data_IF_579634068190
#
_entry.id   IF_579634068190
#
_cell.length_a   1.000
_cell.length_b   1.000
_cell.length_c   1.000
_cell.angle_alpha   90.00
_cell.angle_beta   90.00
_cell.angle_gamma   90.00
#
_symmetry.space_group_name_H-M   'P 1'
#
loop_
_entity.id
_entity.type
_entity.pdbx_description
1 polymer ?
#
# COMPACT_ATOMS: atom_id res chain seq x y z
N UNK A 1 -27.15 -12.10 13.27
CA UNK A 1 -26.33 -12.50 14.08
C UNK A 1 -26.05 -12.60 15.20
N UNK A 2 -27.40 -13.51 16.13
CA UNK A 2 -27.12 -14.30 17.40
C UNK A 2 -26.04 -15.86 17.01
N UNK A 3 -26.53 -16.31 15.84
CA UNK A 3 -25.66 -17.35 15.73
C UNK A 3 -24.31 -17.55 15.43
N UNK A 4 -23.66 -16.03 14.67
CA UNK A 4 -22.23 -15.78 14.80
C UNK A 4 -21.33 -15.82 15.93
N UNK A 5 -22.73 -15.32 17.00
CA UNK A 5 -21.11 -14.79 17.99
C UNK A 5 -21.38 -16.27 19.00
N UNK A 6 -21.77 -17.17 19.02
CA UNK A 6 -22.33 -17.71 19.61
C UNK A 6 -21.24 -19.15 19.02
N UNK A 7 -20.95 -19.22 17.56
CA UNK A 7 -19.98 -20.05 16.79
C UNK A 7 -18.41 -19.30 17.05
N UNK A 8 -18.35 -18.37 17.52
CA UNK A 8 -17.02 -17.64 18.00
C UNK A 8 -16.65 -17.98 19.29
N UNK A 9 -17.17 -17.77 20.33
CA UNK A 9 -17.13 -17.93 22.10
C UNK A 9 -16.96 -19.77 21.62
N UNK A 10 -17.73 -20.63 20.90
CA UNK A 10 -17.29 -21.56 20.86
C UNK A 10 -15.70 -22.28 20.35
N UNK A 11 -15.37 -21.70 19.32
CA UNK A 11 -13.74 -21.64 18.29
C UNK A 11 -12.91 -21.36 19.55
N UNK A 12 -12.83 -20.43 20.42
CA UNK A 12 -11.92 -19.81 21.55
C UNK A 12 -12.21 -20.63 22.55
N UNK A 13 -13.28 -21.49 22.90
CA UNK A 13 -13.31 -22.28 23.78
C UNK A 13 -12.67 -23.68 23.60
N UNK A 14 -12.37 -24.17 22.55
CA UNK A 14 -11.77 -25.28 21.94
C UNK A 14 -10.11 -25.49 22.97
N UNK A 15 -9.45 -24.33 23.31
CA UNK A 15 -8.15 -24.77 23.66
C UNK A 15 -8.48 -25.24 25.45
N UNK A 16 -8.01 -26.44 25.43
CA UNK A 16 -8.01 -26.44 26.90
C UNK A 16 -6.82 -26.02 27.66
N UNK A 17 -7.53 -25.40 29.18
CA UNK A 17 -6.60 -24.45 29.77
C UNK A 17 -5.13 -24.83 30.21
N UNK A 18 -4.97 -26.44 30.44
CA UNK A 18 -3.66 -26.85 30.51
C UNK A 18 -2.90 -26.57 29.22
N UNK A 19 -3.42 -27.13 28.07
CA UNK A 19 -2.73 -26.74 26.44
C UNK A 19 -2.44 -25.49 26.78
N UNK A 20 -2.96 -24.72 26.88
CA UNK A 20 -3.18 -23.14 27.03
C UNK A 20 -1.67 -22.56 27.88
N UNK A 21 -1.90 -22.91 29.18
CA UNK A 21 -0.60 -23.38 29.55
C UNK A 21 0.75 -23.86 29.79
N UNK A 22 0.76 -24.66 29.02
CA UNK A 22 2.06 -25.25 28.23
C UNK A 22 2.53 -24.01 27.48
N UNK A 23 1.70 -24.10 26.32
CA UNK A 23 1.88 -23.03 25.40
C UNK A 23 2.48 -21.83 25.57
N UNK A 24 2.09 -21.48 26.54
CA UNK A 24 2.99 -20.31 26.58
C UNK A 24 3.33 -20.05 27.83
N UNK A 25 4.46 -21.17 28.60
CA UNK A 25 5.26 -21.15 29.34
C UNK A 25 6.68 -21.05 28.76
N UNK A 26 6.80 -21.00 27.07
CA UNK A 26 8.15 -20.88 26.82
C UNK A 26 8.16 -19.63 26.01
N UNK A 27 7.15 -18.77 25.74
CA UNK A 27 7.06 -17.41 26.09
C UNK A 27 7.61 -16.23 27.15
N UNK A 28 7.02 -17.10 27.98
CA UNK A 28 7.51 -15.72 28.82
C UNK A 28 8.71 -15.38 29.30
N UNK A 29 10.04 -15.95 29.19
CA UNK A 29 11.35 -15.58 29.29
C UNK A 29 11.73 -14.94 28.60
N UNK A 30 11.72 -15.25 27.26
CA UNK A 30 12.33 -14.30 25.79
C UNK A 30 11.84 -12.98 25.95
N UNK A 31 10.33 -13.08 26.51
CA UNK A 31 9.08 -11.66 26.66
C UNK A 31 10.00 -10.79 27.79
N UNK A 32 10.32 -11.58 28.94
CA UNK A 32 10.89 -11.12 30.28
C UNK A 32 12.62 -10.55 29.90
N UNK A 33 13.23 -11.02 29.00
CA UNK A 33 14.73 -10.81 28.87
C UNK A 33 14.81 -9.84 27.44
N UNK A 34 13.23 -10.06 26.96
CA UNK A 34 14.00 -8.59 25.87
C UNK A 34 14.05 -7.46 26.07
N UNK A 35 15.20 -6.73 25.12
CA UNK A 35 15.86 -5.53 25.61
C UNK A 35 14.76 -4.30 25.08
N UNK A 36 13.91 -4.06 26.22
CA UNK A 36 12.90 -2.79 25.85
C UNK A 36 12.82 -1.91 26.37
N UNK A 37 13.24 -0.51 25.52
CA UNK A 37 13.29 0.97 26.24
C UNK A 37 12.43 1.32 25.49
N UNK A 38 11.40 2.09 26.47
CA UNK A 38 10.42 2.83 25.81
C UNK A 38 10.80 4.24 25.04
N UNK A 39 10.01 4.38 24.01
CA UNK A 39 10.25 5.57 23.42
C UNK A 39 10.29 6.71 24.31
N UNK A 40 11.11 7.95 23.79
CA UNK A 40 10.63 8.97 24.29
C UNK A 40 9.61 9.85 23.73
N UNK A 41 8.40 10.20 25.07
CA UNK A 41 7.55 10.26 24.79
C UNK A 41 6.69 9.80 24.63
N UNK A 42 6.58 8.44 25.27
CA UNK A 42 5.90 7.19 25.23
C UNK A 42 5.02 7.12 26.63
N UNK A 43 3.75 7.12 26.73
CA UNK A 43 2.97 7.12 27.78
C UNK A 43 2.77 5.70 28.67
N UNK A 44 2.59 4.40 27.98
CA UNK A 44 2.61 3.45 27.89
C UNK A 44 3.52 2.57 27.66
N UNK A 45 3.76 1.07 28.48
CA UNK A 45 4.87 0.13 27.65
C UNK A 45 4.28 -1.14 26.99
N UNK A 46 4.59 -1.00 26.13
CA UNK A 46 4.17 -1.90 24.59
C UNK A 46 5.00 -3.13 25.50
N UNK A 47 5.79 -3.42 25.92
CA UNK A 47 6.11 -4.84 26.69
C UNK A 47 4.93 -5.04 27.78
N UNK A 48 4.77 -4.21 28.58
CA UNK A 48 3.69 -4.26 29.56
C UNK A 48 2.24 -4.43 29.23
N UNK A 49 2.10 -4.02 27.81
CA UNK A 49 0.89 -4.66 27.35
C UNK A 49 0.80 -5.92 26.52
N UNK A 50 1.63 -6.41 26.05
CA UNK A 50 2.08 -7.57 25.44
C UNK A 50 2.27 -8.88 26.75
N UNK A 51 2.70 -8.29 27.97
CA UNK A 51 2.99 -9.18 28.74
C UNK A 51 1.55 -9.12 29.58
N UNK A 52 0.52 -8.71 29.71
CA UNK A 52 -0.96 -8.55 30.11
C UNK A 52 -1.69 -9.81 29.51
N UNK A 53 -1.47 -9.69 28.28
CA UNK A 53 -2.02 -10.81 27.24
C UNK A 53 -1.64 -12.39 27.58
N UNK A 54 -0.52 -12.35 27.97
CA UNK A 54 0.24 -13.71 28.52
C UNK A 54 -1.00 -14.56 29.87
N UNK A 55 -1.55 -15.76 29.33
CA UNK A 55 -2.40 -16.31 30.67
C UNK A 55 -2.01 -16.28 31.85
N UNK A 56 -2.22 -15.50 32.85
CA UNK A 56 -1.66 -16.14 34.11
C UNK A 56 -1.43 -17.68 34.62
N UNK A 57 -1.01 -18.46 35.65
CA UNK A 57 -0.72 -19.71 35.96
C UNK A 57 -1.58 -19.60 37.56
N UNK A 58 -1.54 -18.14 37.79
CA UNK A 58 -2.27 -18.37 39.36
C UNK A 58 -3.59 -18.61 39.22
N UNK A 59 -4.41 -19.56 40.15
CA UNK A 59 -5.69 -20.24 40.55
C UNK A 59 -6.34 -18.98 40.71
N UNK A 60 -5.82 -17.80 41.50
CA UNK A 60 -7.15 -16.38 42.52
C UNK A 60 -7.30 -15.37 41.74
N UNK A 61 -7.57 -15.82 40.58
CA UNK A 61 -7.78 -14.54 39.73
C UNK A 61 -9.17 -15.23 39.12
N UNK A 62 -10.49 -13.87 39.36
CA UNK A 62 -11.40 -14.56 38.55
C UNK A 62 -11.30 -14.99 37.11
N UNK A 63 -11.66 -16.66 37.08
CA UNK A 63 -11.60 -17.48 35.80
C UNK A 63 -11.82 -16.09 34.35
N UNK A 64 -11.10 -16.14 33.34
CA UNK A 64 -11.43 -15.11 32.39
C UNK A 64 -12.60 -15.91 31.89
N UNK A 65 -13.69 -14.77 31.14
CA UNK A 65 -14.23 -15.72 30.35
C UNK A 65 -14.23 -16.81 29.32
N UNK A 66 -15.25 -17.95 29.48
CA UNK A 66 -14.51 -19.04 28.76
C UNK A 66 -14.16 -18.44 27.11
N UNK A 67 -13.11 -18.88 26.80
CA UNK A 67 -12.11 -18.71 25.65
C UNK A 67 -11.42 -17.56 25.69
N UNK A 68 -11.60 -16.12 25.99
CA UNK A 68 -10.58 -15.12 26.73
C UNK A 68 -9.05 -15.12 26.40
N UNK A 69 -8.46 -16.23 27.55
CA UNK A 69 -7.24 -16.29 27.45
C UNK A 69 -6.23 -17.15 25.85
N UNK A 70 -7.29 -17.57 25.36
CA UNK A 70 -6.89 -18.17 23.98
C UNK A 70 -6.98 -16.87 23.13
N UNK A 71 -8.10 -16.46 23.26
CA UNK A 71 -7.52 -14.83 22.27
C UNK A 71 -6.85 -14.03 22.87
N UNK A 72 -6.23 -13.40 24.24
CA UNK A 72 -5.34 -12.61 24.21
C UNK A 72 -4.13 -13.35 23.56
N UNK A 73 -3.90 -14.71 24.30
CA UNK A 73 -2.85 -15.26 23.62
C UNK A 73 -2.18 -15.05 21.87
N UNK A 74 -3.29 -15.19 21.16
CA UNK A 74 -3.24 -15.52 19.65
C UNK A 74 -3.26 -13.76 19.87
N UNK A 75 -3.77 -13.09 20.10
CA UNK A 75 -3.14 -10.86 20.17
C UNK A 75 -1.63 -11.29 20.73
N UNK A 76 -1.06 -11.71 21.62
CA UNK A 76 0.02 -11.71 22.07
C UNK A 76 0.95 -12.20 20.68
N UNK A 77 0.38 -13.75 20.51
CA UNK A 77 1.65 -13.75 19.16
C UNK A 77 1.68 -12.61 18.08
N UNK A 78 -0.17 -12.47 17.43
CA UNK A 78 -0.29 -11.96 16.10
C UNK A 78 0.78 -10.56 16.56
N UNK A 79 0.84 -9.49 17.61
CA UNK A 79 1.59 -8.55 17.80
C UNK A 79 3.54 -8.93 17.51
N UNK A 80 3.67 -10.40 18.26
CA UNK A 80 5.04 -10.49 18.14
C UNK A 80 5.54 -10.82 16.55
N UNK A 81 4.22 -11.61 16.22
CA UNK A 81 4.84 -12.05 14.56
C UNK A 81 4.89 -10.79 13.71
N UNK A 82 4.13 -9.73 13.96
CA UNK A 82 4.00 -8.76 13.18
C UNK A 82 5.31 -7.62 13.04
N UNK A 83 6.00 -7.76 14.62
CA UNK A 83 6.96 -6.84 14.48
C UNK A 83 7.93 -7.21 13.29
N UNK A 84 8.74 -5.86 13.47
CA UNK A 84 9.26 -6.01 11.91
C UNK A 84 10.80 -4.71 12.43
N UNK A 85 12.18 -5.06 12.26
CA UNK A 85 13.12 -4.01 12.43
C UNK A 85 12.69 -2.36 12.19
N UNK A 86 11.59 -1.93 10.55
CA UNK A 86 11.34 -1.24 10.41
C UNK A 86 10.03 -0.47 11.28
N UNK A 87 9.27 -0.25 11.87
CA UNK A 87 8.38 -0.06 12.99
C UNK A 87 8.96 0.03 14.56
N UNK A 88 9.47 1.22 14.75
CA UNK A 88 9.95 1.91 16.10
C UNK A 88 8.86 1.35 16.78
N UNK A 89 7.53 0.84 17.60
CA UNK A 89 6.71 0.09 18.44
C UNK A 89 7.29 -1.35 18.71
N UNK A 90 7.46 -1.90 17.93
CA UNK A 90 8.24 -3.10 17.79
C UNK A 90 9.23 -3.78 17.80
N UNK A 91 10.44 -3.11 17.31
CA UNK A 91 11.74 -3.65 16.86
C UNK A 91 12.87 -4.00 17.86
N UNK A 92 12.14 -4.27 19.37
CA UNK A 92 12.84 -4.94 19.93
C UNK A 92 12.54 -6.13 20.47
N UNK A 93 11.88 -6.83 19.58
CA UNK A 93 11.58 -7.95 19.69
C UNK A 93 12.34 -8.67 19.24
N UNK A 94 12.52 -9.73 20.00
CA UNK A 94 14.06 -10.50 19.60
C UNK A 94 13.46 -11.60 18.81
N UNK A 95 14.38 -11.92 17.79
CA UNK A 95 14.40 -13.21 16.91
C UNK A 95 13.87 -14.22 18.06
N UNK A 96 14.19 -14.80 18.66
CA UNK A 96 14.07 -15.85 19.56
C UNK A 96 12.34 -15.95 19.65
N UNK A 97 11.90 -14.68 20.98
CA UNK A 97 10.50 -14.21 20.85
C UNK A 97 9.66 -14.56 19.52
N UNK A 98 10.14 -13.94 18.63
CA UNK A 98 9.16 -14.52 17.32
C UNK A 98 9.45 -15.88 16.94
N UNK A 99 10.54 -17.08 16.93
CA UNK A 99 10.19 -17.68 16.79
C UNK A 99 9.53 -19.13 17.44
N UNK A 100 9.55 -18.65 18.84
CA UNK A 100 8.47 -19.01 19.90
C UNK A 100 7.25 -18.92 19.78
N UNK A 101 6.86 -17.59 19.18
CA UNK A 101 5.41 -17.00 19.18
C UNK A 101 4.77 -18.29 17.69
N UNK A 102 6.15 -18.53 16.47
CA UNK A 102 5.30 -18.65 15.76
C UNK A 102 4.99 -20.23 15.73
N UNK A 103 5.64 -20.77 16.95
CA UNK A 103 5.47 -22.41 17.82
C UNK A 103 4.47 -22.32 18.22
N UNK A 104 3.75 -21.41 19.10
CA UNK A 104 3.24 -21.55 20.19
C UNK A 104 1.54 -21.42 18.86
N UNK A 105 1.47 -20.36 17.93
CA UNK A 105 -0.22 -20.29 17.06
C UNK A 105 -0.15 -21.60 16.41
N UNK A 106 1.05 -22.45 15.89
CA UNK A 106 0.69 -23.95 15.61
C UNK A 106 0.48 -24.83 16.84
N UNK A 107 0.61 -25.14 17.59
CA UNK A 107 0.53 -25.33 18.75
C UNK A 107 -1.11 -25.45 19.34
N UNK A 108 -1.69 -23.53 19.34
CA UNK A 108 -2.62 -23.67 19.65
C UNK A 108 -3.68 -23.86 18.55
N UNK A 109 -3.51 -23.71 17.08
CA UNK A 109 -4.19 -24.33 16.11
C UNK A 109 -4.35 -26.17 15.76
N UNK A 110 -3.36 -26.97 16.40
CA UNK A 110 -3.70 -27.97 16.67
C UNK A 110 -4.21 -28.57 17.98
N UNK A 111 -4.51 -27.85 19.24
CA UNK A 111 -4.95 -27.81 20.49
C UNK A 111 -6.00 -27.58 20.19
N UNK A 112 -6.54 -26.76 19.69
CA UNK A 112 -8.22 -26.84 19.32
C UNK A 112 -8.84 -27.28 18.09
N UNK A 113 -7.88 -28.38 17.30
CA UNK A 113 -8.20 -29.43 16.33
C UNK A 113 -8.41 -28.66 15.43
N UNK A 114 -7.91 -27.68 14.78
CA UNK A 114 -7.96 -26.96 13.61
C UNK A 114 -6.71 -27.65 12.56
N UNK A 115 -7.11 -27.54 11.02
CA UNK A 115 -6.11 -27.90 9.97
C UNK A 115 -5.14 -26.85 10.15
N UNK A 116 -5.34 -25.98 10.26
CA UNK A 116 -4.25 -24.90 10.06
C UNK A 116 -4.61 -23.57 11.03
N UNK A 117 -3.04 -22.48 11.07
CA UNK A 117 -3.39 -21.27 11.39
C UNK A 117 -4.31 -20.50 10.87
N UNK A 118 -4.27 -20.59 9.74
CA UNK A 118 -5.87 -19.63 9.31
C UNK A 118 -7.00 -20.15 9.48
N UNK A 119 -7.39 -21.27 9.83
CA UNK A 119 -8.83 -22.11 9.71
C UNK A 119 -8.67 -21.68 11.46
N UNK A 120 -7.89 -21.84 12.35
CA UNK A 120 -7.84 -20.80 13.99
C UNK A 120 -8.36 -19.76 13.48
N UNK A 121 -7.45 -19.09 12.64
CA UNK A 121 -7.74 -17.27 12.61
C UNK A 121 -9.30 -17.15 11.98
N UNK A 122 -9.64 -17.99 11.12
CA UNK A 122 -10.91 -16.96 10.66
C UNK A 122 -11.88 -17.58 11.92
N UNK A 123 -11.96 -18.83 12.33
CA UNK A 123 -12.58 -18.96 13.73
C UNK A 123 -12.76 -18.05 14.53
N UNK A 124 -11.83 -17.70 15.23
CA UNK A 124 -11.43 -16.46 16.13
C UNK A 124 -11.65 -15.07 15.54
N UNK A 125 -11.35 -14.99 14.36
CA UNK A 125 -11.37 -13.43 13.87
C UNK A 125 -13.11 -12.60 14.81
N UNK A 126 -13.99 -12.92 14.55
CA UNK A 126 -15.51 -12.37 15.20
C UNK A 126 -15.12 -12.19 16.52
N UNK A 127 -14.14 -13.13 17.66
CA UNK A 127 -14.73 -12.34 18.86
C UNK A 127 -13.20 -11.27 18.62
N UNK A 128 -11.95 -11.30 17.88
CA UNK A 128 -10.76 -10.66 18.42
C UNK A 128 -10.86 -9.23 17.54
N UNK A 129 -11.22 -9.31 16.65
CA UNK A 129 -11.36 -8.01 15.65
C UNK A 129 -12.14 -6.98 16.22
N UNK A 130 -13.36 -6.77 16.89
CA UNK A 130 -14.07 -5.74 17.18
C UNK A 130 -13.36 -5.31 18.28
N UNK A 131 -12.86 -5.53 19.51
CA UNK A 131 -12.04 -5.08 20.22
C UNK A 131 -11.09 -4.47 19.64
N UNK A 132 -9.80 -4.91 18.75
CA UNK A 132 -8.82 -4.07 17.94
C UNK A 132 -9.62 -3.29 17.88
N UNK A 133 -10.88 -3.13 17.14
CA UNK A 133 -11.54 -1.63 15.87
C UNK A 133 -11.52 -0.67 17.35
N UNK A 134 -12.31 -1.69 18.27
CA UNK A 134 -12.68 -0.65 19.62
C UNK A 134 -11.42 0.28 20.09
N UNK A 135 -9.76 -0.82 20.36
CA UNK A 135 -8.49 0.21 21.44
C UNK A 135 -8.48 1.09 19.52
N UNK A 136 -8.42 1.17 18.49
CA UNK A 136 -7.89 1.76 17.54
C UNK A 136 -8.87 2.96 17.48
N UNK A 137 -10.53 2.83 17.60
CA UNK A 137 -11.32 4.02 17.22
C UNK A 137 -11.09 4.99 18.60
N UNK A 138 -11.07 4.36 20.03
CA UNK A 138 -10.98 5.03 21.22
C UNK A 138 -9.75 5.64 21.44
N UNK A 139 -8.30 5.68 20.39
CA UNK A 139 -7.14 6.68 20.25
C UNK A 139 -7.24 7.50 19.30
N UNK A 140 -8.35 7.66 18.45
CA UNK A 140 -8.77 8.71 17.47
C UNK A 140 -8.95 9.75 18.35
N UNK A 141 -8.77 10.81 17.53
CA UNK A 141 -8.43 12.51 18.25
C UNK A 141 -10.40 12.90 16.87
N UNK A 142 -11.33 12.46 17.84
CA UNK A 142 -12.56 12.87 16.81
C UNK A 142 -12.81 14.45 17.75
N UNK A 143 -12.56 15.00 16.66
CA UNK A 143 -12.89 16.84 16.75
C UNK A 143 -14.16 17.08 17.31
N UNK A 144 -15.59 16.08 16.68
CA UNK A 144 -16.72 16.28 17.13
C UNK A 144 -17.56 15.70 18.28
N UNK A 145 -16.05 14.71 18.91
CA UNK A 145 -17.12 13.63 20.52
C UNK A 145 -16.01 13.75 21.75
N UNK A 146 -15.23 15.16 21.86
CA UNK A 146 -14.32 15.85 22.45
C UNK A 146 -15.22 15.52 23.63
N UNK A 147 -15.64 15.06 24.56
CA UNK A 147 -16.38 14.91 26.45
C UNK A 147 -14.95 15.26 26.96
N UNK A 148 -15.22 16.42 27.41
CA UNK A 148 -14.14 16.87 28.31
C UNK A 148 -14.05 16.03 29.78
N UNK A 149 -12.85 15.30 29.61
CA UNK A 149 -12.44 14.74 30.46
C UNK A 149 -12.62 13.36 30.31
N UNK A 150 -12.46 12.70 29.37
CA UNK A 150 -12.11 11.28 28.81
C UNK A 150 -10.53 10.67 28.53
N UNK A 151 -10.31 10.09 29.83
CA UNK A 151 -8.39 9.88 29.50
C UNK A 151 -8.77 8.75 28.54
N UNK A 152 -8.16 9.29 27.31
CA UNK A 152 -7.80 8.63 26.18
C UNK A 152 -7.01 7.40 25.87
N UNK A 153 -7.00 6.35 25.61
CA UNK A 153 -5.98 5.39 26.27
C UNK A 153 -4.55 5.64 25.25
N UNK A 154 -3.84 5.33 25.68
CA UNK A 154 -2.51 5.82 24.68
C UNK A 154 -2.26 4.91 23.43
N UNK A 155 -1.73 6.24 22.78
CA UNK A 155 -1.48 5.72 21.13
C UNK A 155 -0.61 4.47 20.75
N UNK A 156 -0.09 4.16 21.82
CA UNK A 156 0.53 2.83 21.93
C UNK A 156 -0.26 1.39 21.61
N UNK A 157 -1.09 1.56 22.34
CA UNK A 157 -2.30 0.23 22.29
C UNK A 157 -2.54 0.17 20.85
N UNK A 158 -3.59 1.34 19.93
CA UNK A 158 -3.27 1.20 18.75
C UNK A 158 -2.95 1.03 17.79
N UNK A 159 -1.00 1.36 18.40
CA UNK A 159 -0.37 0.48 17.25
C UNK A 159 -0.25 -0.78 17.43
N UNK A 160 -0.03 -1.11 18.73
CA UNK A 160 -0.02 -2.70 19.12
C UNK A 160 -1.64 -3.57 18.03
N UNK A 161 -2.52 -2.98 18.47
CA UNK A 161 -3.76 -3.34 18.18
C UNK A 161 -3.71 -3.34 16.45
N UNK A 162 -3.11 -2.30 15.77
CA UNK A 162 -3.02 -2.18 14.25
C UNK A 162 -1.77 -3.71 14.00
N UNK A 163 -1.26 -3.50 14.43
CA UNK A 163 0.01 -4.96 13.91
C UNK A 163 -1.22 -5.97 14.17
N UNK A 164 -1.44 -6.51 15.37
CA UNK A 164 -2.41 -7.45 15.92
C UNK A 164 -3.74 -7.95 14.10
N UNK A 165 -3.93 -6.81 14.13
CA UNK A 165 -5.33 -6.89 13.06
C UNK A 165 -4.53 -6.84 11.91
N UNK A 166 -3.43 -6.40 11.44
CA UNK A 166 -2.78 -6.95 9.98
C UNK A 166 -2.11 -7.94 9.97
N UNK A 167 -1.77 -9.12 10.74
CA UNK A 167 -1.35 -10.25 11.13
C UNK A 167 -2.19 -10.68 11.30
N UNK A 168 -3.50 -10.46 11.87
CA UNK A 168 -5.08 -11.73 11.55
C UNK A 168 -4.93 -11.97 10.21
N UNK A 169 -4.99 -10.72 9.76
CA UNK A 169 -5.95 -10.34 7.89
C UNK A 169 -4.75 -11.07 7.01
N UNK A 170 -3.50 -11.15 7.41
CA UNK A 170 -2.55 -11.42 6.26
C UNK A 170 -2.75 -13.25 6.52
N UNK A 171 -3.38 -14.08 7.65
CA UNK A 171 -3.68 -15.05 7.72
C UNK A 171 -4.17 -16.11 7.15
N UNK A 172 -5.35 -15.03 6.29
CA UNK A 172 -6.53 -15.33 5.98
C UNK A 172 -6.49 -15.31 4.09
N UNK A 173 -6.59 -16.22 3.29
CA UNK A 173 -6.42 -15.80 1.94
C UNK A 173 -7.76 -16.44 1.02
N UNK A 174 -7.95 -16.04 -0.35
CA UNK A 174 -9.20 -16.51 -0.69
C UNK A 174 -9.13 -17.81 -0.84
N UNK A 175 -10.76 -18.38 -0.68
CA UNK A 175 -12.10 -17.69 -0.49
C UNK A 175 -12.18 -16.99 0.86
N UNK A 176 -11.63 -17.46 1.85
CA UNK A 176 -12.17 -17.00 3.09
C UNK A 176 -12.52 -15.87 3.43
N UNK A 177 -11.21 -15.02 2.85
CA UNK A 177 -11.59 -13.40 3.96
C UNK A 177 -12.59 -12.60 2.89
N UNK A 178 -13.27 -13.49 2.11
CA UNK A 178 -14.37 -12.32 1.70
C UNK A 178 -16.01 -12.75 2.59
N UNK A 179 -15.99 -13.99 2.93
CA UNK A 179 -16.79 -13.70 4.49
C UNK A 179 -16.82 -12.80 5.53
N UNK A 180 -15.67 -12.40 5.39
CA UNK A 180 -15.03 -11.51 6.76
C UNK A 180 -14.93 -10.27 6.32
N UNK A 181 -15.43 -9.58 5.19
CA UNK A 181 -15.45 -8.57 4.74
C UNK A 181 -16.34 -7.16 5.70
N UNK A 182 -17.54 -7.91 6.01
CA UNK A 182 -17.95 -6.87 7.07
C UNK A 182 -17.32 -6.76 8.22
N UNK A 183 -15.90 -7.72 9.01
CA UNK A 183 -15.28 -7.55 9.88
C UNK A 183 -13.99 -6.73 9.19
N UNK A 184 -13.19 -6.79 8.61
CA UNK A 184 -12.35 -6.62 7.81
C UNK A 184 -12.39 -5.13 7.88
N UNK A 185 -12.94 -4.76 6.73
CA UNK A 185 -13.28 -3.25 5.91
C UNK A 185 -13.45 -2.15 7.29
N UNK A 186 -14.23 -2.47 8.07
CA UNK A 186 -14.43 -1.33 9.02
C UNK A 186 -13.21 -1.35 9.72
N UNK A 187 -12.82 -2.02 10.14
CA UNK A 187 -11.45 -2.21 11.14
C UNK A 187 -10.31 -1.78 10.25
N UNK A 188 -10.20 -2.02 8.80
CA UNK A 188 -8.96 -1.50 8.43
C UNK A 188 -9.39 0.35 7.78
N UNK A 189 -10.44 0.82 7.53
CA UNK A 189 -11.12 1.91 7.30
C UNK A 189 -10.92 2.74 9.02
N UNK A 190 -10.73 2.46 9.71
CA UNK A 190 -10.38 2.88 11.41
C UNK A 190 -9.20 3.01 11.49
N UNK A 191 -8.35 2.14 10.99
CA UNK A 191 -7.05 2.24 11.13
C UNK A 191 -6.25 3.35 10.20
N UNK A 192 -7.13 3.44 8.87
CA UNK A 192 -6.92 4.73 8.21
C UNK A 192 -7.21 6.00 8.24
N UNK A 193 -8.24 5.79 9.40
CA UNK A 193 -8.81 7.55 10.02
C UNK A 193 -8.04 7.97 11.13
N UNK A 194 -7.20 7.19 11.45
CA UNK A 194 -6.13 7.38 12.67
C UNK A 194 -5.14 8.18 12.69
N UNK A 195 -4.99 9.51 13.36
CA UNK A 195 -3.99 10.40 13.25
C UNK A 195 -2.37 9.62 12.96
N UNK A 196 -1.96 8.68 13.69
CA UNK A 196 -0.86 8.20 13.83
C UNK A 196 -0.41 7.41 12.36
N UNK A 197 0.29 7.81 11.58
CA UNK A 197 1.27 7.39 10.64
C UNK A 197 1.32 5.95 10.76
N UNK A 198 2.08 5.49 12.14
CA UNK A 198 2.05 4.10 12.36
C UNK A 198 0.96 3.23 12.14
N UNK A 199 -0.12 3.60 12.73
CA UNK A 199 -1.37 3.03 12.57
C UNK A 199 -1.90 3.00 11.06
N UNK A 200 -1.76 3.96 10.70
CA UNK A 200 -2.49 4.22 8.74
C UNK A 200 -1.53 2.98 8.39
N UNK A 201 -0.69 2.99 8.23
CA UNK A 201 0.65 1.97 7.43
C UNK A 201 0.05 0.51 7.77
N UNK A 202 -0.67 0.46 8.78
CA UNK A 202 -0.78 -1.31 9.29
C UNK A 202 -2.14 -1.15 8.48
N UNK A 203 -3.05 -0.19 8.52
CA UNK A 203 -4.29 -0.66 7.48
C UNK A 203 -4.12 -0.94 6.11
N UNK A 204 -3.23 0.23 5.31
CA UNK A 204 -2.86 0.00 3.95
C UNK A 204 -2.32 -1.18 4.04
N UNK A 205 -1.40 -1.78 4.21
CA UNK A 205 -0.98 -3.04 4.32
C UNK A 205 -2.00 -4.25 4.74
N UNK A 206 -3.04 -3.83 5.08
CA UNK A 206 -4.23 -5.25 5.26
C UNK A 206 -5.18 -4.69 4.31
N UNK A 207 -5.25 -3.41 3.65
CA UNK A 207 -6.19 -3.36 2.64
C UNK A 207 -5.41 -3.81 1.47
N UNK A 208 -3.96 -3.61 1.20
CA UNK A 208 -3.42 -4.16 -0.05
C UNK A 208 -3.76 -6.16 -0.29
N UNK A 209 -3.07 -6.45 1.16
CA UNK A 209 -3.95 -7.91 1.59
C UNK A 209 -5.45 -8.44 1.24
N UNK A 210 -5.91 -6.86 1.49
CA UNK A 210 -7.89 -7.58 1.55
C UNK A 210 -7.78 -7.54 -0.24
N UNK A 211 -7.49 -6.51 -1.11
CA UNK A 211 -7.33 -5.93 -2.45
C UNK A 211 -6.91 -7.33 -3.25
N UNK A 212 -6.12 -8.07 -2.88
CA UNK A 212 -5.52 -9.29 -3.37
C UNK A 212 -5.83 -10.66 -2.76
N UNK A 213 -7.33 -10.69 -2.08
CA UNK A 213 -7.05 -12.21 -1.56
C UNK A 213 -9.25 -12.10 -1.44
N UNK A 214 -9.77 -11.04 -1.85
CA UNK A 214 -10.91 -10.76 -2.11
C UNK A 214 -11.68 -10.56 -3.71
N UNK A 215 -13.12 -11.23 -3.30
CA UNK A 215 -13.60 -11.14 -4.76
C UNK A 215 -14.23 -9.36 -4.98
N UNK A 216 -13.78 -9.43 -6.11
CA UNK A 216 -14.55 -7.81 -6.52
C UNK A 216 -15.53 -7.54 -6.14
N UNK A 217 -16.63 -8.62 -6.40
CA UNK A 217 -18.18 -8.58 -5.99
C UNK A 217 -18.58 -8.64 -4.52
N UNK A 218 -17.61 -8.39 -3.54
CA UNK A 218 -17.48 -8.40 -2.10
C UNK A 218 -17.18 -7.09 -1.65
N UNK A 219 -15.82 -7.14 -2.60
CA UNK A 219 -15.39 -5.71 -2.09
C UNK A 219 -16.38 -4.19 -2.44
N UNK A 220 -17.19 -4.59 -3.77
CA UNK A 220 -17.95 -3.54 -4.76
C UNK A 220 -19.17 -2.97 -3.79
N UNK A 221 -19.25 -3.72 -2.31
CA UNK A 221 -20.07 -3.10 -1.17
C UNK A 221 -19.48 -2.21 -0.41
N UNK A 222 -18.24 -1.83 -0.73
CA UNK A 222 -17.67 -0.97 0.80
C UNK A 222 -16.21 0.04 -0.67
N UNK A 223 -16.94 0.23 -1.96
CA UNK A 223 -15.92 0.57 -3.18
C UNK A 223 -16.44 2.00 -2.30
N UNK A 224 -17.35 2.96 -2.34
CA UNK A 224 -16.96 4.34 -2.04
C UNK A 224 -16.64 4.79 -0.87
N UNK A 225 -17.03 4.49 0.36
CA UNK A 225 -15.99 4.29 1.60
C UNK A 225 -14.39 3.81 1.50
N UNK A 226 -14.50 2.80 0.83
CA UNK A 226 -12.88 2.71 0.61
C UNK A 226 -12.03 3.65 -0.05
N UNK A 227 -12.53 3.95 -1.28
CA UNK A 227 -11.95 5.20 -2.27
C UNK A 227 -12.06 6.48 -1.77
N UNK A 228 -13.25 6.95 -0.77
CA UNK A 228 -13.16 8.26 -0.70
C UNK A 228 -11.86 8.04 1.06
N UNK A 229 -11.54 6.84 1.91
CA UNK A 229 -10.61 7.46 2.61
C UNK A 229 -8.84 7.00 1.54
N UNK A 230 -8.93 6.61 0.88
CA UNK A 230 -7.88 6.57 -0.12
C UNK A 230 -7.66 8.06 -0.94
N UNK A 231 -8.67 8.83 -1.24
CA UNK A 231 -8.88 10.47 -1.08
C UNK A 231 -8.31 10.92 -0.11
N UNK A 232 -8.86 11.23 0.79
CA UNK A 232 -8.21 11.30 2.30
C UNK A 232 -6.97 11.59 2.68
N UNK A 233 -6.82 10.15 2.64
CA UNK A 233 -5.39 9.64 2.83
C UNK A 233 -4.23 10.19 1.56
N UNK A 234 -4.34 10.60 0.96
CA UNK A 234 -3.26 11.26 -0.47
C UNK A 234 -3.51 13.17 -0.14
N UNK A 235 -4.10 13.12 0.36
CA UNK A 235 -4.31 14.87 0.84
C UNK A 235 -3.90 14.86 2.21
N UNK A 236 -3.43 13.89 2.61
CA UNK A 236 -2.96 14.62 4.10
C UNK A 236 -2.22 13.81 5.02
N UNK A 237 -1.39 12.85 4.35
CA UNK A 237 -0.09 12.12 4.52
C UNK A 237 0.86 12.03 3.65
N UNK A 238 1.85 12.52 4.20
CA UNK A 238 3.39 13.34 3.53
C UNK A 238 4.26 11.92 3.78
N UNK A 239 4.67 11.29 4.83
CA UNK A 239 5.42 10.39 5.46
C UNK A 239 5.02 8.73 5.02
N UNK A 240 3.67 8.48 4.46
CA UNK A 240 3.60 7.57 3.86
C UNK A 240 2.95 7.27 2.25
N UNK A 241 3.82 8.52 1.80
CA UNK A 241 3.28 9.26 0.63
C UNK A 241 3.31 7.18 -0.68
N UNK A 242 4.47 6.71 -0.35
CA UNK A 242 4.45 5.46 -1.28
C UNK A 242 3.51 4.77 -0.73
N UNK A 243 3.25 4.27 0.65
CA UNK A 243 2.01 3.07 1.25
C UNK A 243 0.81 3.93 0.45
N UNK A 244 0.62 5.29 0.63
CA UNK A 244 -1.01 5.54 0.36
C UNK A 244 -0.83 5.66 -1.42
N UNK A 245 0.29 5.81 -1.86
CA UNK A 245 -0.12 5.66 -3.79
C UNK A 245 -0.41 4.16 -3.93
N UNK A 246 0.23 3.26 -3.40
CA UNK A 246 0.64 1.92 -3.77
C UNK A 246 -0.87 1.24 -2.99
N UNK A 247 -1.54 1.66 -2.34
CA UNK A 247 -2.61 0.78 -2.06
C UNK A 247 -4.14 2.21 -2.75
N UNK A 248 -3.51 2.87 -2.83
CA UNK A 248 -5.01 3.95 -3.73
C UNK A 248 -5.15 3.09 -5.23
N UNK A 249 -4.12 3.11 -5.92
CA UNK A 249 -3.70 2.20 -7.09
C UNK A 249 -4.24 1.14 -7.03
N UNK A 250 -3.94 0.14 -6.10
CA UNK A 250 -4.67 -1.05 -6.22
C UNK A 250 -6.58 -1.21 -5.71
N UNK A 251 -6.85 -0.44 -5.19
CA UNK A 251 -7.85 -0.24 -4.49
C UNK A 251 -8.98 0.01 -5.50
N UNK A 252 -8.49 1.21 -6.55
CA UNK A 252 -9.42 2.06 -7.80
C UNK A 252 -8.92 1.07 -8.82
N UNK A 253 -8.14 0.66 -8.99
CA UNK A 253 -7.62 -0.22 -9.81
C UNK A 253 -8.40 -1.77 -10.12
N UNK A 254 -8.92 -2.51 -8.92
CA UNK A 254 -9.44 -3.29 -8.00
C UNK A 254 -11.16 -3.23 -8.37
N UNK A 255 -11.08 -2.45 -7.90
CA UNK A 255 -12.96 -1.97 -7.67
C UNK A 255 -13.62 -1.31 -8.70
N UNK A 256 -12.52 -0.44 -9.45
CA UNK A 256 -13.53 0.36 -10.64
C UNK A 256 -13.11 -0.72 -12.26
N UNK A 257 -12.41 -1.38 -11.94
CA UNK A 257 -11.65 -2.50 -13.08
C UNK A 257 -11.71 -1.31 -14.41
N UNK A 258 -11.84 -1.71 -15.19
CA UNK A 258 -11.79 -0.70 -16.57
C UNK A 258 -12.96 -0.53 -16.92
N UNK A 259 -13.60 0.33 -16.11
CA UNK A 259 -14.29 1.51 -16.48
C UNK A 259 -13.95 2.62 -15.68
N UNK A 260 -13.42 2.98 -17.32
CA UNK A 260 -12.77 4.30 -17.16
C UNK A 260 -13.24 5.34 -17.76
N UNK A 261 -14.85 5.41 -17.37
CA UNK A 261 -15.66 6.77 -17.22
C UNK A 261 -16.19 6.76 -15.26
N UNK A 262 -15.50 6.02 -14.34
CA UNK A 262 -15.80 6.30 -13.58
C UNK A 262 -15.19 7.48 -12.56
N UNK A 263 -16.22 8.20 -11.92
CA UNK A 263 -15.44 9.64 -11.33
C UNK A 263 -14.58 9.67 -10.16
N UNK A 264 -14.08 7.78 -9.99
CA UNK A 264 -13.31 7.88 -8.87
C UNK A 264 -11.88 8.18 -9.46
N UNK A 265 -11.55 7.66 -10.92
CA UNK A 265 -10.11 7.69 -11.59
C UNK A 265 -9.85 9.34 -11.82
N UNK A 266 -10.68 9.86 -12.09
CA UNK A 266 -10.50 11.19 -12.42
C UNK A 266 -10.18 12.20 -10.64
N UNK A 267 -10.81 11.60 -9.73
CA UNK A 267 -10.72 12.36 -8.11
C UNK A 267 -9.35 11.63 -7.88
N UNK A 268 -8.90 10.50 -7.66
CA UNK A 268 -8.05 9.97 -7.43
C UNK A 268 -6.96 10.52 -7.70
N UNK A 269 -6.57 10.26 -9.29
CA UNK A 269 -5.68 11.32 -10.07
C UNK A 269 -5.45 12.71 -9.86
N UNK A 270 -6.56 12.78 -9.72
CA UNK A 270 -6.33 14.62 -9.39
C UNK A 270 -6.14 15.05 -7.79
N UNK A 271 -5.88 14.07 -7.26
CA UNK A 271 -5.75 14.22 -5.80
C UNK A 271 -4.13 14.23 -5.64
N UNK A 272 -3.50 12.98 -6.48
CA UNK A 272 -2.41 12.43 -6.45
C UNK A 272 -1.58 13.71 -6.97
N UNK A 273 -1.74 14.09 -8.59
CA UNK A 273 -1.35 15.11 -9.14
C UNK A 273 -1.02 16.62 -8.47
N UNK A 274 -1.83 16.45 -7.57
CA UNK A 274 -2.01 17.67 -6.83
C UNK A 274 -1.05 17.64 -5.62
N UNK A 275 -1.23 16.85 -4.97
CA UNK A 275 -0.05 16.60 -4.26
C UNK A 275 1.18 17.02 -4.41
N UNK A 276 1.93 16.13 -6.36
CA UNK A 276 2.48 16.45 -6.88
C UNK A 276 2.94 17.40 -7.27
N UNK A 277 2.29 18.23 -7.70
CA UNK A 277 2.29 19.89 -8.04
C UNK A 277 2.74 20.67 -6.97
N UNK A 278 2.36 20.38 -5.68
CA UNK A 278 2.75 21.24 -4.16
C UNK A 278 3.99 20.84 -4.01
N UNK A 279 4.88 19.89 -4.39
CA UNK A 279 6.07 19.73 -3.60
C UNK A 279 7.20 18.87 -5.30
N UNK A 280 6.81 19.37 -6.70
CA UNK A 280 7.39 18.89 -7.33
C UNK A 280 8.68 18.59 -7.71
N UNK A 281 9.47 18.88 -6.78
CA UNK A 281 10.86 18.33 -6.29
C UNK A 281 11.40 17.68 -5.24
N UNK A 282 10.59 17.16 -5.37
CA UNK A 282 10.59 15.91 -4.07
C UNK A 282 10.83 14.31 -4.49
N UNK A 283 11.99 13.80 -4.60
CA UNK A 283 12.72 13.28 -5.47
C UNK A 283 11.79 11.58 -5.00
N UNK A 284 11.48 10.96 -3.78
CA UNK A 284 11.40 10.16 -3.04
C UNK A 284 9.59 10.00 -3.95
N UNK A 285 9.29 10.95 -3.09
CA UNK A 285 7.75 11.40 -3.87
C UNK A 285 7.45 11.42 -5.03
N UNK A 286 8.12 11.67 -6.19
CA UNK A 286 7.83 11.52 -8.13
C UNK A 286 8.29 10.45 -7.87
N UNK A 287 9.31 9.23 -7.67
CA UNK A 287 9.69 7.84 -7.75
C UNK A 287 8.79 6.97 -7.62
N UNK A 288 8.23 7.32 -6.16
CA UNK A 288 6.96 6.12 -5.51
C UNK A 288 5.98 6.13 -6.57
N UNK A 289 5.30 7.81 -7.00
CA UNK A 289 4.44 7.92 -7.36
C UNK A 289 4.54 7.25 -9.25
N UNK A 290 5.66 7.61 -9.94
CA UNK A 290 5.78 7.34 -10.74
C UNK A 290 5.97 5.56 -11.20
N UNK A 291 6.76 5.06 -10.35
CA UNK A 291 6.49 3.41 -10.45
C UNK A 291 5.10 2.70 -10.23
N UNK A 292 4.32 3.52 -9.57
CA UNK A 292 3.13 2.59 -8.99
C UNK A 292 1.42 3.18 -10.14
N UNK A 293 1.59 3.66 -10.71
CA UNK A 293 0.91 5.01 -11.29
C UNK A 293 0.22 3.73 -12.34
N UNK A 294 0.96 2.93 -13.67
CA UNK A 294 1.02 2.24 -14.32
C UNK A 294 -0.75 1.49 -14.80
N UNK A 295 -0.49 0.79 -13.61
CA UNK A 295 -2.75 0.12 -13.90
C UNK A 295 -3.58 1.48 -13.68
N UNK A 296 -3.14 2.40 -13.48
CA UNK A 296 -4.29 3.68 -13.16
C UNK A 296 -4.55 3.96 -14.79
N UNK A 297 -3.69 4.55 -15.54
CA UNK A 297 -3.10 4.80 -16.64
C UNK A 297 -3.81 3.67 -17.77
N UNK A 298 -3.50 2.34 -17.72
CA UNK A 298 -3.98 1.80 -18.36
C UNK A 298 -5.75 1.00 -18.45
N UNK A 299 -5.85 1.27 -17.08
CA UNK A 299 -7.51 1.53 -16.87
C UNK A 299 -8.12 2.63 -17.25
N UNK A 300 -7.56 3.92 -17.05
CA UNK A 300 -8.27 5.35 -17.63
C UNK A 300 -7.86 5.40 -19.02
N UNK A 301 -7.33 4.63 -20.29
CA UNK A 301 -6.48 4.99 -21.47
C UNK A 301 -6.91 6.34 -21.59
N UNK A 302 -8.08 6.44 -23.27
CA UNK A 302 -8.06 7.21 -24.10
C UNK A 302 -9.05 9.10 -22.60
N UNK A 303 -9.69 8.57 -21.57
CA UNK A 303 -9.60 9.33 -20.66
C UNK A 303 -8.36 10.47 -20.07
N UNK A 304 -7.22 9.77 -20.04
CA UNK A 304 -6.21 10.45 -19.49
C UNK A 304 -5.71 12.01 -20.25
N UNK A 305 -6.45 12.20 -21.16
CA UNK A 305 -6.53 13.33 -21.84
C UNK A 305 -6.79 14.93 -21.17
N UNK A 306 -7.85 14.36 -20.40
CA UNK A 306 -8.20 15.45 -19.49
C UNK A 306 -7.60 15.65 -18.33
N UNK A 307 -6.46 14.92 -17.96
CA UNK A 307 -5.05 15.21 -17.00
C UNK A 307 -3.54 15.31 -17.94
N UNK A 308 -4.08 15.56 -19.16
CA UNK A 308 -2.68 16.19 -19.96
C UNK A 308 -1.71 17.28 -19.71
N UNK A 309 -2.48 18.34 -19.38
CA UNK A 309 -2.14 19.81 -18.83
C UNK A 309 -1.09 19.16 -17.76
N UNK A 310 -1.72 18.37 -16.68
CA UNK A 310 -1.06 18.45 -15.52
C UNK A 310 0.40 17.70 -15.43
N UNK A 311 0.00 16.29 -16.34
CA UNK A 311 0.63 15.78 -16.72
C UNK A 311 2.25 15.92 -17.45
N UNK A 312 1.89 16.41 -18.23
CA UNK A 312 2.66 17.15 -19.18
C UNK A 312 3.98 18.18 -18.73
N UNK A 313 2.68 18.93 -17.74
CA UNK A 313 3.93 20.15 -16.99
C UNK A 313 5.20 18.99 -15.74
N UNK A 314 4.28 18.26 -14.88
CA UNK A 314 5.14 17.40 -14.21
C UNK A 314 6.40 16.75 -15.10
N UNK A 315 6.12 16.02 -15.96
CA UNK A 315 7.44 15.47 -16.90
C UNK A 315 8.27 16.18 -17.63
N UNK A 316 7.37 17.14 -17.91
CA UNK A 316 8.89 18.05 -18.74
C UNK A 316 9.87 18.75 -17.68
N UNK A 317 8.98 18.99 -16.65
CA UNK A 317 10.44 19.29 -15.47
C UNK A 317 11.01 17.75 -15.24
N UNK A 318 10.09 16.76 -15.06
CA UNK A 318 11.35 15.71 -14.21
C UNK A 318 12.16 15.31 -15.63
N UNK A 319 11.58 14.98 -16.90
CA UNK A 319 12.67 14.52 -17.72
C UNK A 319 13.98 15.19 -17.53
N UNK A 320 14.26 16.33 -16.92
CA UNK A 320 15.42 17.27 -17.23
C UNK A 320 16.08 17.30 -15.34
N UNK A 321 15.44 16.37 -14.83
CA UNK A 321 16.26 16.07 -13.42
C UNK A 321 17.73 15.33 -13.47
N UNK A 322 18.60 15.72 -11.81
CA UNK A 322 19.79 14.85 -12.16
C UNK A 322 19.87 13.38 -11.93
N UNK A 323 18.62 12.85 -11.53
CA UNK A 323 18.38 11.67 -10.90
C UNK A 323 17.57 11.13 -12.15
N UNK A 324 18.60 9.85 -12.62
CA UNK A 324 18.18 9.19 -13.89
C UNK A 324 17.44 7.99 -13.65
N UNK A 325 16.78 7.44 -12.28
CA UNK A 325 15.81 6.80 -12.26
C UNK A 325 14.29 7.76 -12.33
N UNK A 326 14.45 8.76 -11.91
CA UNK A 326 13.22 9.61 -12.44
C UNK A 326 13.27 9.71 -13.93
N UNK A 327 14.34 10.18 -15.10
CA UNK A 327 14.08 10.10 -15.64
C UNK A 327 13.88 8.88 -16.84
N UNK A 328 14.37 7.83 -16.48
CA UNK A 328 13.96 6.41 -16.72
C UNK A 328 12.21 6.30 -16.81
N UNK A 329 12.26 6.26 -15.61
CA UNK A 329 10.81 5.71 -15.14
C UNK A 329 9.59 7.36 -15.78
N UNK A 330 10.27 8.70 -16.16
CA UNK A 330 9.59 9.66 -16.67
C UNK A 330 8.95 9.15 -18.45
N UNK A 331 9.90 8.82 -18.56
CA UNK A 331 10.16 8.08 -20.04
C UNK A 331 9.25 6.84 -20.33
N UNK A 332 9.24 5.97 -19.62
CA UNK A 332 8.46 5.13 -19.46
C UNK A 332 7.19 4.99 -19.72
N UNK A 333 6.38 6.20 -18.39
CA UNK A 333 5.37 6.75 -18.46
C UNK A 333 4.67 7.19 -19.21
N UNK A 334 5.53 8.36 -19.84
CA UNK A 334 5.40 9.04 -20.78
C UNK A 334 4.88 8.38 -22.08
N UNK A 335 5.66 7.40 -22.22
CA UNK A 335 5.62 6.25 -23.46
C UNK A 335 4.37 5.28 -23.55
N UNK A 336 3.97 4.82 -22.12
CA UNK A 336 2.89 4.13 -22.12
C UNK A 336 1.46 5.19 -22.45
N UNK A 337 1.40 6.65 -21.90
CA UNK A 337 0.31 7.58 -21.81
C UNK A 337 0.26 7.66 -24.07
N UNK A 338 1.13 7.81 -24.65
CA UNK A 338 1.15 8.08 -25.74
C UNK A 338 0.87 7.04 -26.71
N UNK A 339 1.39 5.90 -26.17
CA UNK A 339 0.63 4.16 -26.65
C UNK A 339 -1.18 4.79 -26.48
N UNK A 340 -1.19 5.09 -25.33
CA UNK A 340 -3.09 4.59 -24.65
C UNK A 340 -3.75 5.60 -25.05
N UNK A 341 -3.52 6.88 -25.80
CA UNK A 341 -3.50 7.98 -26.00
C UNK A 341 -3.27 8.00 -27.64
N UNK A 342 -2.92 7.73 -28.25
CA UNK A 342 -2.43 8.11 -29.66
C UNK A 342 -1.62 9.57 -29.87
N UNK A 343 -1.69 10.08 -28.66
CA UNK A 343 -1.57 11.78 -28.03
C UNK A 343 -2.66 12.78 -28.95
N UNK A 344 -3.98 12.04 -29.15
CA UNK A 344 -5.00 12.96 -29.66
C UNK A 344 -5.18 14.49 -29.26
N UNK A 345 -5.24 15.45 -30.35
CA UNK A 345 -5.29 16.64 -30.56
C UNK A 345 -4.50 17.66 -29.34
N UNK A 346 -2.78 16.71 -29.32
CA UNK A 346 -2.31 17.45 -27.78
C UNK A 346 -1.53 18.62 -28.45
N UNK A 347 -1.74 19.44 -27.94
CA UNK A 347 -0.94 21.06 -27.85
C UNK A 347 0.92 20.82 -27.43
N UNK A 348 1.26 19.39 -26.61
CA UNK A 348 2.34 18.99 -26.38
C UNK A 348 3.29 18.50 -27.72
N UNK A 349 2.78 17.99 -28.97
CA UNK A 349 3.49 17.33 -29.82
C UNK A 349 4.87 17.78 -30.18
N UNK A 350 4.72 19.30 -30.55
CA UNK A 350 6.33 20.08 -30.67
C UNK A 350 6.85 19.95 -29.70
N UNK A 351 6.46 20.29 -28.67
CA UNK A 351 7.20 20.81 -27.18
C UNK A 351 7.73 19.20 -27.07
N UNK A 352 7.18 17.76 -27.24
CA UNK A 352 7.39 16.94 -26.83
C UNK A 352 8.97 16.63 -27.52
N UNK A 353 9.26 16.76 -28.83
CA UNK A 353 10.06 16.25 -29.72
C UNK A 353 11.28 17.32 -29.33
N UNK A 354 11.07 18.46 -28.95
CA UNK A 354 12.36 19.61 -28.21
C UNK A 354 12.94 19.20 -27.22
N UNK A 355 11.65 18.55 -26.18
CA UNK A 355 12.69 18.14 -24.59
C UNK A 355 12.74 16.75 -24.90
N UNK A 356 12.50 16.23 -25.76
CA UNK A 356 13.24 14.62 -26.28
C UNK A 356 14.76 14.74 -26.80
N UNK A 357 14.61 15.40 -27.53
CA UNK A 357 16.21 16.26 -28.28
C UNK A 357 17.00 16.47 -27.42
N UNK A 358 16.58 17.71 -26.43
CA UNK A 358 17.28 18.12 -25.25
C UNK A 358 17.88 17.18 -24.43
N UNK A 359 16.79 16.74 -23.84
CA UNK A 359 17.27 15.35 -23.16
C UNK A 359 18.17 14.33 -23.64
N UNK A 360 18.23 14.15 -25.13
CA UNK A 360 19.42 13.25 -25.67
C UNK A 360 20.79 14.15 -25.42
N UNK A 361 20.47 15.31 -25.99
CA UNK A 361 22.29 16.26 -25.50
C UNK A 361 22.50 15.68 -24.01
N UNK A 362 21.48 16.45 -22.87
CA UNK A 362 21.69 16.10 -21.98
C UNK A 362 22.27 14.77 -21.56
N UNK A 363 21.97 13.89 -21.88
CA UNK A 363 22.26 12.42 -21.83
C UNK A 363 23.43 12.13 -22.02
N UNK A 364 24.20 13.03 -22.55
CA UNK A 364 25.39 12.42 -22.74
C UNK A 364 26.78 12.04 -21.83
N UNK A 365 26.38 12.68 -20.64
CA UNK A 365 27.22 12.67 -19.43
C UNK A 365 26.99 11.54 -18.83
N UNK A 366 25.57 11.29 -18.98
CA UNK A 366 25.03 10.36 -17.88
C UNK A 366 25.05 8.93 -18.01
N UNK A 367 25.57 8.14 -17.00
CA UNK A 367 25.96 6.65 -16.87
C UNK A 367 24.85 5.53 -17.46
N UNK A 368 23.76 6.23 -17.72
CA UNK A 368 22.53 5.36 -18.36
C UNK A 368 22.60 6.01 -19.75
N UNK A 369 23.46 6.40 -20.45
CA UNK A 369 22.46 7.40 -21.90
C UNK A 369 22.35 6.76 -22.78
N UNK A 370 22.85 5.15 -23.02
CA UNK A 370 22.39 4.39 -23.93
C UNK A 370 20.59 4.11 -23.71
N UNK A 371 20.64 3.50 -22.61
CA UNK A 371 19.24 3.74 -21.91
C UNK A 371 18.30 4.00 -22.07
N UNK A 372 19.00 5.78 -21.77
CA UNK A 372 18.03 6.96 -21.93
C UNK A 372 17.34 7.08 -23.50
N UNK A 373 18.92 6.98 -24.31
CA UNK A 373 18.73 7.42 -26.08
C UNK A 373 17.76 6.19 -26.83
N UNK A 374 17.63 4.97 -26.36
CA UNK A 374 16.91 3.94 -26.96
C UNK A 374 15.53 4.27 -26.24
N UNK A 375 15.00 4.75 -25.16
CA UNK A 375 13.72 5.26 -24.68
C UNK A 375 12.87 6.60 -25.33
N UNK A 376 13.95 7.60 -25.80
CA UNK A 376 13.59 8.79 -26.42
C UNK A 376 13.70 8.28 -28.05
N UNK A 377 14.84 7.26 -28.95
CA UNK A 377 14.29 6.76 -29.92
C UNK A 377 12.71 5.84 -30.06
N UNK A 378 12.47 5.03 -29.54
CA UNK A 378 11.33 4.15 -29.40
C UNK A 378 9.76 5.74 -29.51
N UNK A 379 10.32 6.57 -28.49
CA UNK A 379 9.07 7.54 -28.38
C UNK A 379 9.11 8.60 -29.43
N UNK A 380 10.29 8.61 -30.44
CA UNK A 380 10.20 9.50 -31.37
C UNK A 380 9.18 8.44 -32.81
N UNK A 381 9.98 7.24 -33.01
CA UNK A 381 9.14 6.65 -33.48
C UNK A 381 7.65 6.42 -33.54
N UNK A 382 7.75 6.25 -32.22
CA UNK A 382 6.18 6.07 -31.86
C UNK A 382 4.66 7.63 -32.32
N UNK A 383 5.93 8.87 -32.00
CA UNK A 383 5.22 10.28 -31.95
C UNK A 383 5.08 10.31 -33.71
N UNK A 384 6.44 9.87 -34.57
CA UNK A 384 5.88 10.00 -35.90
C UNK A 384 4.85 9.31 -36.06
N UNK A 385 4.40 7.76 -36.21
CA UNK A 385 3.30 7.04 -36.89
C UNK A 385 1.95 7.24 -35.57
N UNK A 386 2.07 8.20 -34.91
CA UNK A 386 0.59 8.43 -33.74
C UNK A 386 0.14 10.15 -35.12
N UNK A 387 1.55 10.87 -35.34
CA UNK A 387 1.55 12.43 -35.63
C UNK A 387 1.78 12.59 -37.17
N UNK A 388 2.48 12.05 -38.34
CA UNK A 388 3.15 11.78 -39.23
C UNK A 388 3.63 13.60 -39.19
N UNK A 389 2.65 14.15 -40.37
CA UNK A 389 3.41 15.53 -40.89
C UNK A 389 3.16 16.53 -39.69
N UNK A 390 2.91 16.51 -38.38
CA UNK A 390 3.34 17.43 -37.31
C UNK A 390 4.26 17.05 -36.63
N UNK A 391 5.07 15.97 -36.64
CA UNK A 391 6.00 15.40 -36.31
C UNK A 391 7.24 15.81 -36.84
N UNK A 392 6.87 15.58 -38.25
CA UNK A 392 8.38 16.05 -39.48
C UNK A 392 8.09 17.58 -39.43
N UNK A 393 7.61 18.52 -39.06
CA UNK A 393 7.44 19.99 -39.33
C UNK A 393 8.50 20.22 -37.38
N UNK A 394 7.79 19.24 -36.91
CA UNK A 394 9.01 19.67 -35.75
C UNK A 394 9.87 19.41 -35.79
N UNK A 395 10.05 18.19 -36.06
CA UNK A 395 11.62 17.45 -36.41
C UNK A 395 12.52 18.00 -37.25
N UNK A 396 11.78 18.24 -38.20
CA UNK A 396 13.08 19.21 -39.44
C UNK A 396 14.11 19.79 -38.72
N UNK A 397 13.66 20.87 -38.09
CA UNK A 397 14.78 21.98 -37.60
C UNK A 397 16.16 21.69 -36.98
N UNK A 398 15.92 19.84 -36.26
CA UNK A 398 16.72 18.99 -35.63
C UNK A 398 17.53 18.08 -36.74
N UNK A 399 17.67 17.90 -37.41
CA UNK A 399 17.91 17.06 -38.89
C UNK A 399 19.22 17.38 -39.10
N UNK A 400 19.66 18.60 -38.91
CA UNK A 400 21.51 19.09 -39.30
C UNK A 400 21.94 19.36 -38.09
N UNK A 401 21.29 18.86 -36.91
CA UNK A 401 22.23 18.86 -35.31
C UNK A 401 23.01 17.68 -35.49
N UNK A 402 24.73 18.72 -35.44
CA UNK A 402 25.78 17.48 -35.63
C UNK A 402 25.62 16.61 -34.53
N UNK A 403 24.88 17.02 -33.14
CA UNK A 403 25.42 16.30 -31.80
C UNK A 403 23.90 14.92 -31.92
N UNK A 404 23.20 15.04 -33.02
CA UNK A 404 22.25 14.27 -32.67
C UNK A 404 22.36 12.84 -34.26
N UNK A 405 23.54 13.18 -34.82
CA UNK A 405 23.90 12.55 -36.02
C UNK A 405 23.63 10.67 -35.67
N UNK A 406 24.39 10.34 -34.32
CA UNK A 406 23.97 8.68 -34.41
C UNK A 406 22.57 8.50 -33.49
N UNK A 407 21.80 9.44 -33.59
CA UNK A 407 20.31 9.78 -33.07
C UNK A 407 19.39 9.62 -33.60
N UNK A 408 19.61 10.17 -35.32
CA UNK A 408 19.35 10.63 -36.52
C UNK A 408 19.69 9.05 -37.47
N UNK A 409 20.78 8.21 -37.61
CA UNK A 409 20.58 7.83 -38.33
C UNK A 409 20.28 6.40 -37.91
N UNK A 410 19.68 5.94 -36.14
CA UNK A 410 19.28 5.32 -35.65
C UNK A 410 17.64 5.06 -35.83
N UNK A 411 17.15 6.58 -35.71
CA UNK A 411 15.51 7.00 -35.96
C UNK A 411 15.32 6.52 -37.59
N UNK A 412 16.30 7.03 -38.56
CA UNK A 412 15.74 6.97 -39.93
C UNK A 412 16.15 5.06 -40.55
N UNK A 413 16.65 4.42 -39.53
CA UNK A 413 16.93 2.65 -39.88
C UNK A 413 15.56 2.33 -39.28
N UNK A 414 15.20 2.67 -38.38
CA UNK A 414 13.76 1.87 -37.54
C UNK A 414 12.67 2.49 -38.34
N UNK A 415 12.58 3.49 -38.67
CA UNK A 415 11.51 4.00 -39.73
C UNK A 415 11.46 3.41 -40.91
N UNK A 416 12.57 3.22 -41.21
CA UNK A 416 12.61 2.73 -42.91
C UNK A 416 12.27 1.26 -42.39
N UNK A 417 13.04 0.08 -41.87
CA UNK A 417 12.25 -1.03 -41.40
C UNK A 417 10.62 -1.13 -40.79
N UNK A 418 9.94 0.23 -40.40
CA UNK A 418 8.94 0.05 -39.87
C UNK A 418 8.21 0.68 -40.87
N UNK A 419 8.48 0.27 -42.63
CA UNK A 419 7.88 1.13 -43.30
C UNK A 419 8.13 0.34 -44.72
N UNK A 420 8.67 -1.09 -44.47
CA UNK A 420 8.99 -2.17 -45.29
C UNK A 420 7.29 -3.09 -45.00
N UNK A 421 6.78 -3.46 -46.30
CA UNK A 421 5.43 -4.00 -45.64
C UNK A 421 6.15 -5.21 -45.74
N UNK A 422 5.31 -5.85 -44.24
CA UNK A 422 5.52 -7.56 -44.60
C UNK A 422 5.16 -7.89 -45.35
N UNK A 423 5.78 -9.08 -46.18
CA UNK A 423 5.50 -10.47 -47.40
C UNK A 423 4.57 -10.99 -46.16
#
# INVERSE_FOLDING_TARGET
>A
MPQATATAAAAVARIPRDALLRIVAPLREPLAAAPYKPHAGSSASVKSLLASLLPSPSPSQPQPVVGKGAADLLLFCAAVLASSPEHPALHWVPVSLVGAAAIAVEEMAAAGGWGSVGEMVVAVMPEVVPPLKAVVKDSCVDADNDEIGAVKPPKEHAVVAAHQFRWLVSQVCYPKLGDLCWLVIPCALTTLDHWSPEVKEQGMVSFIHIAKNVKVTELSLYEDAILDACCHNIAADDELWYRVVEVSVILLTCTQRSNPRSPWYDRMLSEMLGHLERQPLNKERRVAWLTLIGPVFDAMGLFLLAHFRRLFSLFFQWMHTDDEKTVLLVLEQMHAIIKLTWIRKSPYTLRLVDELVLLCKESATRSSREVIRTHILEMLVLLQKCKGQQFEEAWKKHELDPDLTMLLSSFSQLCTQNSSPGC
#
